data_IF_091560321802
#
_entry.id   IF_091560321802
#
_cell.length_a   1.000
_cell.length_b   1.000
_cell.length_c   1.000
_cell.angle_alpha   90.00
_cell.angle_beta   90.00
_cell.angle_gamma   90.00
#
_symmetry.space_group_name_H-M   'P 1'
#
loop_
_entity.id
_entity.type
_entity.pdbx_description
1 polymer ?
#
# COMPACT_ATOMS: atom_id res chain seq x y z
N UNK A 1 -15.72 26.80 16.18
CA UNK A 1 -15.27 25.82 15.65
C UNK A 1 -13.87 26.10 15.30
N UNK A 2 -12.93 25.74 15.84
CA UNK A 2 -11.23 25.59 14.67
C UNK A 2 -11.78 24.39 13.34
N UNK A 3 -10.77 25.03 12.62
CA UNK A 3 -11.47 24.04 11.66
C UNK A 3 -9.79 24.44 11.05
N UNK A 4 -9.93 23.00 10.08
CA UNK A 4 -7.87 22.44 9.39
C UNK A 4 -8.42 22.87 7.87
N UNK A 5 -7.31 23.64 7.41
CA UNK A 5 -7.07 23.79 6.06
C UNK A 5 -6.18 22.87 5.69
N UNK A 6 -6.04 21.85 4.62
CA UNK A 6 -4.73 21.47 4.15
C UNK A 6 -4.35 21.98 2.62
N UNK A 7 -3.29 22.58 2.22
CA UNK A 7 -2.89 22.80 0.82
C UNK A 7 -1.64 22.36 0.87
N UNK A 8 -1.70 21.87 -0.55
CA UNK A 8 -0.21 21.40 -1.28
C UNK A 8 0.02 22.21 -2.63
N UNK A 9 1.10 21.88 -2.44
CA UNK A 9 1.69 22.89 -3.84
C UNK A 9 2.71 22.00 -4.58
N UNK A 10 3.11 21.66 -5.88
CA UNK A 10 3.73 21.14 -6.23
C UNK A 10 5.36 22.05 -6.38
N UNK A 11 6.35 20.92 -5.80
CA UNK A 11 7.72 21.36 -5.75
C UNK A 11 8.88 20.98 -6.43
N UNK A 12 8.73 19.99 -7.36
CA UNK A 12 9.19 19.12 -7.96
C UNK A 12 8.46 18.97 -9.27
N UNK A 13 8.79 18.09 -10.22
CA UNK A 13 8.24 16.80 -11.07
C UNK A 13 7.74 15.61 -10.27
N UNK A 14 8.33 15.56 -9.34
CA UNK A 14 7.62 14.32 -8.48
C UNK A 14 7.20 14.05 -7.14
N UNK A 15 7.31 15.39 -6.74
CA UNK A 15 7.25 15.52 -5.06
C UNK A 15 6.23 16.73 -4.75
N UNK A 16 5.32 16.98 -3.90
CA UNK A 16 4.36 18.08 -3.67
C UNK A 16 4.51 18.59 -2.15
N UNK A 17 4.59 19.56 -1.86
CA UNK A 17 4.43 20.05 -0.02
C UNK A 17 3.47 20.40 -0.13
N UNK A 18 2.82 19.49 1.16
CA UNK A 18 1.62 20.16 1.91
C UNK A 18 1.61 20.23 3.28
N UNK A 19 1.07 21.57 3.11
CA UNK A 19 0.91 22.66 4.76
C UNK A 19 -0.34 22.43 4.83
N UNK A 20 -0.46 22.17 6.47
CA UNK A 20 -2.02 22.31 6.96
C UNK A 20 -1.81 23.48 7.93
N UNK A 21 -3.05 24.08 8.20
CA UNK A 21 -3.19 25.43 8.46
C UNK A 21 -4.44 24.98 9.87
N UNK A 22 -4.37 25.59 11.09
CA UNK A 22 -5.41 25.58 11.97
C UNK A 22 -5.93 26.51 11.91
N UNK A 23 -7.80 27.26 11.36
CA UNK A 23 -8.56 28.37 11.37
C UNK A 23 -8.91 28.43 12.88
N UNK A 24 -8.52 29.63 13.10
CA UNK A 24 -9.33 29.90 14.89
C UNK A 24 -10.88 30.70 14.43
N UNK A 25 -11.37 31.13 13.16
CA UNK A 25 -12.73 31.39 12.64
C UNK A 25 -12.52 31.63 11.16
N UNK A 26 -14.13 31.14 10.76
CA UNK A 26 -14.31 30.81 9.60
C UNK A 26 -14.38 31.73 8.82
N UNK A 27 -13.75 32.09 7.40
CA UNK A 27 -13.73 33.11 6.86
C UNK A 27 -13.02 34.35 6.70
N UNK A 28 -11.47 34.39 7.28
CA UNK A 28 -10.98 35.78 6.76
C UNK A 28 -9.62 34.93 6.79
N UNK A 29 -9.00 35.58 6.19
CA UNK A 29 -7.58 35.82 5.74
C UNK A 29 -6.87 34.58 6.34
N UNK A 30 -5.76 34.11 5.65
CA UNK A 30 -5.06 33.39 6.92
C UNK A 30 -3.91 34.21 7.31
N UNK A 31 -2.62 34.81 7.77
CA UNK A 31 -1.48 34.69 8.26
C UNK A 31 -0.75 33.61 7.95
N UNK A 32 0.25 33.65 7.79
CA UNK A 32 1.47 32.59 7.70
C UNK A 32 1.79 32.15 9.06
N UNK A 33 1.61 32.76 9.99
CA UNK A 33 1.61 32.58 11.57
C UNK A 33 0.95 31.56 11.59
N UNK A 34 -0.21 30.61 11.30
CA UNK A 34 -0.93 29.60 11.58
C UNK A 34 -0.21 28.34 10.92
N UNK A 35 0.60 28.17 10.43
CA UNK A 35 1.39 27.21 9.80
C UNK A 35 1.50 25.85 10.62
N UNK A 36 0.91 24.52 11.27
CA UNK A 36 1.02 23.30 12.16
C UNK A 36 2.26 22.54 11.83
N UNK A 37 2.18 22.16 9.82
CA UNK A 37 3.13 20.87 9.50
C UNK A 37 3.13 21.86 7.89
N UNK A 38 4.78 20.97 7.17
CA UNK A 38 4.95 21.78 6.34
C UNK A 38 5.89 20.59 6.06
N UNK A 39 5.24 19.62 5.12
CA UNK A 39 6.50 18.40 4.99
C UNK A 39 6.20 18.13 3.00
N UNK A 40 7.86 17.65 2.26
CA UNK A 40 7.53 17.36 1.08
C UNK A 40 7.24 15.59 0.72
N UNK A 41 6.21 15.86 0.33
CA UNK A 41 5.71 14.21 0.05
C UNK A 41 6.14 14.15 -1.58
N UNK A 42 6.93 12.56 -1.82
CA UNK A 42 6.69 12.43 -3.28
C UNK A 42 5.07 12.65 -3.83
N UNK A 43 4.71 12.61 -4.85
CA UNK A 43 3.66 12.74 -5.51
C UNK A 43 3.05 11.07 -5.91
N UNK A 44 3.87 10.11 -5.87
CA UNK A 44 3.36 8.76 -5.48
C UNK A 44 2.23 8.49 -4.06
N UNK A 45 3.30 9.18 -3.22
CA UNK A 45 2.48 8.89 -1.45
C UNK A 45 1.46 9.63 -1.22
N UNK A 46 1.23 10.89 -2.30
CA UNK A 46 -0.10 11.51 -1.96
C UNK A 46 -1.06 10.76 -2.78
N UNK A 47 -2.52 10.61 -2.24
CA UNK A 47 -3.78 9.89 -3.40
C UNK A 47 -4.04 10.65 -3.90
N UNK A 48 -4.25 10.30 -5.05
CA UNK A 48 -4.91 11.18 -6.84
C UNK A 48 -5.94 11.48 -6.34
N UNK A 49 -7.26 11.49 -5.38
CA UNK A 49 -7.77 12.07 -5.40
C UNK A 49 -7.27 13.40 -3.95
N UNK A 50 -6.96 13.75 -3.57
CA UNK A 50 -6.28 14.77 -2.85
C UNK A 50 -5.22 15.40 -3.55
N UNK A 51 -4.59 14.91 -4.68
CA UNK A 51 -4.24 15.76 -5.87
C UNK A 51 -4.94 16.59 -6.33
N UNK A 52 -5.87 15.98 -6.71
CA UNK A 52 -7.31 16.48 -7.75
C UNK A 52 -7.83 17.32 -6.85
N UNK A 53 -8.18 17.27 -6.10
CA UNK A 53 -8.76 18.47 -4.76
C UNK A 53 -7.78 19.71 -5.10
N UNK A 54 -6.83 19.50 -3.97
CA UNK A 54 -6.04 20.60 -3.53
C UNK A 54 -5.48 21.05 -4.39
N UNK A 55 -4.99 20.75 -5.43
CA UNK A 55 -4.08 21.04 -6.70
C UNK A 55 -5.10 21.90 -7.46
N UNK A 56 -6.21 21.44 -7.65
CA UNK A 56 -7.34 22.57 -8.68
C UNK A 56 -7.26 24.08 -7.93
N UNK A 57 -6.06 24.73 -7.92
CA UNK A 57 -6.21 26.24 -7.57
C UNK A 57 -7.25 26.87 -8.04
N UNK A 58 -8.01 26.57 -8.70
CA UNK A 58 -9.65 27.24 -9.16
C UNK A 58 -10.95 26.95 -7.94
N UNK A 59 -10.69 25.80 -7.72
CA UNK A 59 -11.38 25.16 -6.72
C UNK A 59 -11.41 25.87 -5.32
N UNK A 60 -10.07 26.02 -4.36
CA UNK A 60 -9.94 26.51 -3.49
C UNK A 60 -9.83 28.22 -2.49
N UNK A 61 -10.19 29.09 -3.92
CA UNK A 61 -10.76 30.39 -3.72
C UNK A 61 -9.77 31.44 -3.35
N UNK A 62 -8.45 31.25 -3.62
CA UNK A 62 -6.83 31.75 -3.12
C UNK A 62 -6.10 31.65 -4.01
N UNK A 63 -6.17 32.60 -5.02
CA UNK A 63 -5.14 32.70 -6.02
C UNK A 63 -3.92 33.33 -5.34
N UNK A 64 -2.73 32.93 -6.00
CA UNK A 64 -1.59 33.71 -6.39
C UNK A 64 -1.51 33.81 -7.53
N UNK A 65 -1.49 35.15 -8.63
CA UNK A 65 -1.23 34.91 -10.11
C UNK A 65 0.19 33.93 -10.82
N UNK A 66 -0.11 33.44 -11.45
CA UNK A 66 1.44 33.67 -12.36
C UNK A 66 2.33 33.60 -11.85
N UNK A 67 3.17 32.40 -12.62
CA UNK A 67 4.33 32.39 -13.69
C UNK A 67 4.78 30.76 -13.30
N UNK A 68 4.20 29.97 -12.84
CA UNK A 68 5.03 28.44 -12.96
C UNK A 68 4.48 27.35 -14.08
N UNK A 69 3.40 27.95 -14.94
CA UNK A 69 2.70 27.11 -15.95
C UNK A 69 4.15 26.78 -16.76
N UNK A 70 4.57 27.59 -17.14
CA UNK A 70 5.86 26.87 -18.47
C UNK A 70 6.77 25.92 -18.62
N UNK A 71 6.77 24.92 -17.07
CA UNK A 71 7.95 23.76 -17.49
C UNK A 71 7.38 22.49 -18.10
N UNK A 72 5.84 22.33 -18.44
CA UNK A 72 5.34 21.54 -19.02
C UNK A 72 5.38 21.18 -20.86
N UNK A 73 5.99 22.23 -21.16
CA UNK A 73 6.07 22.32 -22.84
C UNK A 73 7.28 21.38 -23.86
N UNK A 74 8.36 20.91 -22.57
CA UNK A 74 9.56 20.63 -23.97
C UNK A 74 9.83 18.84 -23.25
N UNK A 75 8.87 17.91 -23.29
CA UNK A 75 9.78 16.87 -23.88
C UNK A 75 8.38 15.83 -24.54
N UNK A 76 8.83 15.85 -25.93
CA UNK A 76 7.77 14.55 -26.23
C UNK A 76 7.54 13.10 -26.05
N UNK A 77 6.75 12.53 -25.94
CA UNK A 77 6.45 10.80 -25.50
C UNK A 77 7.00 10.61 -27.00
N UNK A 78 7.51 9.01 -26.84
CA UNK A 78 7.26 8.56 -28.56
C UNK A 78 5.76 7.72 -28.86
N UNK A 79 5.66 8.31 -30.07
CA UNK A 79 3.84 7.50 -30.97
C UNK A 79 4.28 6.23 -30.93
N UNK A 80 3.43 5.54 -31.04
CA UNK A 80 2.64 4.15 -30.87
C UNK A 80 1.02 4.62 -30.96
N UNK A 81 0.72 3.84 -32.20
CA UNK A 81 -0.42 4.20 -33.10
C UNK A 81 -1.77 2.76 -32.60
N UNK A 82 -2.96 3.50 -32.64
CA UNK A 82 -3.82 3.31 -32.40
C UNK A 82 -4.30 1.88 -33.61
N UNK A 83 -5.19 1.15 -33.21
CA UNK A 83 -6.28 0.51 -33.93
C UNK A 83 -7.71 0.87 -32.75
N UNK A 84 -8.30 1.39 -33.76
CA UNK A 84 -9.99 2.13 -33.55
C UNK A 84 -11.03 0.75 -32.98
N UNK A 85 -11.65 1.35 -32.09
CA UNK A 85 -13.38 1.08 -32.28
C UNK A 85 -13.95 0.07 -31.15
N UNK A 86 -14.70 0.91 -30.36
CA UNK A 86 -16.14 0.69 -30.24
C UNK A 86 -16.17 -0.27 -28.75
N UNK A 87 -17.68 0.47 -27.77
CA UNK A 87 -18.35 -0.83 -27.01
C UNK A 87 -17.78 -0.55 -26.17
N UNK A 88 -18.98 0.46 -25.20
CA UNK A 88 -18.79 0.87 -23.58
C UNK A 88 -19.69 -0.60 -23.22
N UNK A 89 -19.21 -1.05 -22.21
CA UNK A 89 -19.63 -2.17 -21.71
C UNK A 89 -19.00 -2.42 -20.70
N UNK A 90 -19.78 -1.85 -19.06
CA UNK A 90 -19.74 -2.21 -17.66
C UNK A 90 -19.28 -3.73 -17.89
N UNK A 91 -18.46 -4.55 -17.27
CA UNK A 91 -18.62 -5.53 -17.44
C UNK A 91 -18.33 -5.90 -15.84
N UNK A 92 -19.01 -6.00 -15.04
CA UNK A 92 -18.87 -7.22 -13.76
C UNK A 92 -18.91 -8.55 -14.85
N UNK A 93 -18.10 -9.04 -15.07
CA UNK A 93 -18.08 -10.54 -14.96
C UNK A 93 -16.95 -11.67 -15.09
N UNK A 94 -17.07 -12.23 -13.92
CA UNK A 94 -15.89 -12.83 -13.66
C UNK A 94 -15.54 -14.09 -14.70
N UNK A 95 -14.07 -14.39 -15.04
CA UNK A 95 -13.35 -15.02 -15.79
C UNK A 95 -13.03 -16.17 -14.94
N UNK A 96 -13.59 -16.64 -14.58
CA UNK A 96 -13.38 -17.84 -13.80
C UNK A 96 -12.61 -18.84 -14.71
N UNK A 97 -11.40 -19.27 -14.22
CA UNK A 97 -10.89 -20.41 -15.19
C UNK A 97 -11.23 -21.40 -14.66
N UNK A 98 -11.25 -22.37 -15.70
CA UNK A 98 -12.62 -23.61 -16.06
C UNK A 98 -11.79 -24.97 -16.09
N UNK A 99 -11.64 -25.83 -15.74
CA UNK A 99 -11.16 -27.43 -15.11
C UNK A 99 -11.18 -27.62 -16.96
N UNK A 100 -12.34 -27.05 -17.77
CA UNK A 100 -12.32 -27.14 -19.05
C UNK A 100 -11.39 -27.09 -20.39
N UNK A 101 -10.42 -26.06 -19.82
CA UNK A 101 -9.47 -25.85 -20.70
C UNK A 101 -8.22 -26.59 -20.31
N UNK A 102 -8.30 -28.10 -19.93
CA UNK A 102 -7.46 -28.15 -18.99
C UNK A 102 -6.03 -27.74 -19.27
N UNK A 103 -5.77 -26.36 -18.45
CA UNK A 103 -4.93 -25.62 -18.00
C UNK A 103 -4.16 -25.62 -16.63
N UNK A 104 -5.15 -26.47 -15.76
CA UNK A 104 -4.99 -26.32 -14.24
C UNK A 104 -5.37 -28.11 -13.91
N UNK A 105 -5.01 -28.41 -12.88
CA UNK A 105 -5.74 -30.10 -11.97
C UNK A 105 -6.67 -29.34 -11.26
N UNK A 106 -7.95 -30.01 -11.09
CA UNK A 106 -8.85 -30.13 -10.29
C UNK A 106 -8.67 -29.43 -8.94
N UNK A 107 -7.39 -29.84 -8.25
CA UNK A 107 -6.53 -29.82 -6.97
C UNK A 107 -5.68 -28.20 -7.14
N UNK A 108 -5.70 -27.57 -8.23
CA UNK A 108 -5.04 -26.62 -8.16
C UNK A 108 -6.30 -25.73 -8.17
N UNK A 109 -7.64 -25.74 -9.12
CA UNK A 109 -8.73 -24.86 -9.21
C UNK A 109 -9.39 -24.97 -7.43
N UNK A 110 -9.33 -25.97 -6.88
CA UNK A 110 -10.00 -26.16 -5.54
C UNK A 110 -9.59 -25.29 -4.09
N UNK A 111 -7.75 -24.84 -5.01
CA UNK A 111 -7.23 -24.41 -4.11
C UNK A 111 -6.70 -23.05 -4.08
N UNK A 112 -6.66 -22.42 -5.49
CA UNK A 112 -6.80 -21.29 -5.71
C UNK A 112 -8.13 -20.97 -5.24
N UNK A 113 -9.39 -21.47 -5.42
CA UNK A 113 -10.54 -20.89 -5.14
C UNK A 113 -10.75 -20.69 -3.54
N UNK A 114 -10.06 -21.45 -3.12
CA UNK A 114 -10.23 -21.59 -1.06
C UNK A 114 -9.61 -20.42 -0.97
N UNK A 115 -8.37 -19.89 -1.46
CA UNK A 115 -7.58 -18.79 -1.30
C UNK A 115 -8.37 -17.99 -1.97
N UNK A 116 -8.78 -17.58 -2.65
CA UNK A 116 -9.28 -16.42 -3.50
C UNK A 116 -8.15 -16.17 -4.89
N UNK A 117 -7.53 -17.01 -4.72
CA UNK A 117 -6.30 -16.30 -5.38
C UNK A 117 -6.15 -16.78 -7.41
N UNK A 118 -5.78 -16.50 -7.78
CA UNK A 118 -5.64 -16.94 -9.72
C UNK A 118 -5.11 -18.33 -9.76
N UNK A 119 -5.43 -19.39 -10.80
CA UNK A 119 -4.61 -20.79 -10.38
C UNK A 119 -3.55 -20.71 -10.50
N UNK A 120 -2.48 -20.18 -11.27
CA UNK A 120 -1.21 -20.06 -11.79
C UNK A 120 -0.54 -19.56 -10.40
N UNK A 121 -0.78 -19.06 -9.40
CA UNK A 121 0.00 -18.99 -7.70
C UNK A 121 -0.30 -20.44 -7.07
N UNK A 122 -0.93 -21.37 -7.75
CA UNK A 122 -0.94 -22.96 -7.08
C UNK A 122 -0.67 -23.99 -7.99
N UNK A 123 0.65 -24.92 -7.36
CA UNK A 123 1.04 -26.03 -7.78
C UNK A 123 0.03 -27.07 -7.98
N UNK A 124 0.61 -28.19 -9.72
CA UNK A 124 -0.14 -29.13 -9.61
C UNK A 124 -0.47 -29.99 -8.34
N UNK A 125 0.16 -30.16 -7.44
CA UNK A 125 0.07 -30.60 -5.90
C UNK A 125 -0.94 -29.99 -5.31
N UNK A 126 -1.80 -28.91 -5.93
CA UNK A 126 -2.51 -28.01 -4.71
C UNK A 126 -1.60 -26.79 -3.64
N UNK A 127 0.05 -27.30 -3.90
CA UNK A 127 0.69 -26.15 -2.95
C UNK A 127 0.79 -24.86 -3.29
N UNK A 128 0.39 -23.81 -2.49
CA UNK A 128 0.71 -22.34 -2.93
C UNK A 128 1.87 -22.11 -3.00
N UNK A 129 2.35 -21.24 -3.97
CA UNK A 129 3.14 -20.66 -4.81
C UNK A 129 3.62 -19.09 -4.00
N UNK A 130 4.19 -19.32 -2.62
CA UNK A 130 4.70 -18.55 -2.16
C UNK A 130 6.07 -17.34 -2.79
N UNK A 131 5.86 -16.02 -2.63
CA UNK A 131 7.24 -15.06 -2.97
C UNK A 131 8.43 -15.58 -1.91
N UNK A 132 9.18 -16.10 -2.32
CA UNK A 132 10.57 -16.55 -1.93
C UNK A 132 11.66 -16.83 -3.30
N UNK A 133 12.69 -17.11 -2.26
CA UNK A 133 13.96 -17.01 -3.08
C UNK A 133 13.96 -17.81 -4.63
N UNK A 134 13.08 -18.81 -4.76
CA UNK A 134 13.35 -19.77 -5.86
C UNK A 134 12.16 -19.91 -6.96
N UNK A 135 10.76 -19.18 -6.27
CA UNK A 135 9.64 -19.16 -7.03
C UNK A 135 9.57 -17.53 -7.60
N UNK A 136 9.21 -17.75 -8.93
CA UNK A 136 9.03 -16.59 -10.06
C UNK A 136 7.48 -16.23 -10.00
N UNK A 137 7.38 -14.78 -9.91
CA UNK A 137 5.76 -14.62 -9.65
C UNK A 137 5.23 -15.23 -11.43
N UNK A 138 4.30 -15.74 -11.32
CA UNK A 138 3.74 -16.76 -12.71
C UNK A 138 3.72 -15.60 -13.66
N UNK A 139 2.95 -14.34 -13.27
CA UNK A 139 2.33 -13.31 -14.62
C UNK A 139 3.61 -12.70 -14.90
N UNK A 140 4.23 -12.08 -14.25
CA UNK A 140 5.91 -11.49 -14.56
C UNK A 140 7.25 -12.46 -14.56
N UNK A 141 7.49 -13.42 -14.11
CA UNK A 141 8.40 -14.28 -14.32
C UNK A 141 9.20 -13.85 -13.05
N UNK A 142 9.24 -12.43 -12.06
CA UNK A 142 10.10 -11.89 -11.08
C UNK A 142 10.24 -12.66 -10.39
N UNK A 143 11.39 -12.57 -9.15
CA UNK A 143 11.82 -13.13 -7.90
C UNK A 143 11.17 -12.15 -6.82
N UNK A 144 10.71 -12.80 -5.86
CA UNK A 144 10.49 -11.34 -4.76
C UNK A 144 10.81 -11.92 -3.61
N UNK A 145 11.85 -12.10 -3.11
CA UNK A 145 12.17 -13.33 -1.95
C UNK A 145 11.62 -12.53 -0.53
N UNK A 146 11.19 -13.42 0.22
CA UNK A 146 10.27 -12.61 1.22
C UNK A 146 9.47 -11.66 1.47
N UNK A 147 8.71 -11.94 -0.07
CA UNK A 147 7.86 -10.95 -0.59
C UNK A 147 8.14 -9.70 -0.81
N UNK A 148 9.38 -9.21 -0.52
CA UNK A 148 9.87 -7.97 -0.88
C UNK A 148 10.10 -7.87 -2.15
N UNK A 149 9.68 -6.44 -2.64
CA UNK A 149 9.46 -5.88 -4.20
C UNK A 149 11.24 -5.61 -4.54
N UNK A 150 11.43 -7.03 -5.62
CA UNK A 150 12.94 -7.53 -5.64
C UNK A 150 13.58 -8.01 -4.99
N UNK A 151 13.29 -8.36 -3.60
CA UNK A 151 14.14 -9.07 -3.15
C UNK A 151 14.54 -7.96 -2.05
N UNK A 152 14.50 -6.24 -2.37
CA UNK A 152 14.97 -5.37 -1.33
C UNK A 152 14.45 -4.73 0.00
N UNK A 153 15.12 -4.54 1.17
CA UNK A 153 14.91 -4.07 2.18
C UNK A 153 16.04 -3.49 2.97
N UNK A 154 15.46 -2.56 3.96
CA UNK A 154 17.06 -1.77 4.88
C UNK A 154 16.56 -2.92 5.73
N UNK A 155 17.82 -2.71 6.56
CA UNK A 155 17.62 -3.32 7.89
C UNK A 155 17.26 -1.86 8.88
N UNK A 156 16.45 -2.14 9.59
CA UNK A 156 16.00 -0.80 10.93
C UNK A 156 16.00 -1.29 12.10
N UNK A 157 15.65 -0.33 13.22
CA UNK A 157 15.31 -0.84 14.49
C UNK A 157 13.89 0.16 14.87
N UNK A 158 12.91 -0.48 14.98
CA UNK A 158 11.19 0.26 15.45
C UNK A 158 11.46 0.28 16.75
N UNK A 159 11.84 2.29 16.93
CA UNK A 159 11.41 2.51 18.41
C UNK A 159 9.97 1.99 19.21
N UNK A 160 10.49 1.97 20.70
CA UNK A 160 9.30 1.90 21.28
C UNK A 160 8.30 3.25 21.30
N UNK A 161 7.63 2.43 21.04
CA UNK A 161 6.18 3.28 20.77
C UNK A 161 5.44 2.95 19.54
N UNK A 162 6.41 2.74 18.84
CA UNK A 162 5.72 2.01 17.02
C UNK A 162 5.04 0.96 17.24
N UNK A 163 3.89 1.61 16.52
CA UNK A 163 2.90 0.54 16.15
C UNK A 163 2.54 0.12 14.96
N UNK A 164 3.03 -1.52 14.72
CA UNK A 164 2.46 -2.34 13.76
C UNK A 164 1.22 -3.03 13.81
N UNK A 165 0.67 -3.37 12.66
CA UNK A 165 -0.43 -4.66 12.50
C UNK A 165 0.12 -5.77 11.70
N UNK A 166 -0.65 -7.03 11.93
CA UNK A 166 -0.88 -8.11 11.29
C UNK A 166 -2.00 -9.09 11.06
N UNK A 167 -2.06 -9.56 10.13
CA UNK A 167 -3.12 -10.87 9.92
C UNK A 167 -1.93 -12.05 10.13
N UNK A 168 -2.66 -13.06 10.75
CA UNK A 168 -2.73 -14.91 10.47
C UNK A 168 -2.36 -14.93 12.02
N UNK A 169 -1.64 -16.62 12.24
CA UNK A 169 -1.42 -17.14 13.38
C UNK A 169 -0.12 -16.78 14.27
N UNK A 170 -0.04 -17.02 15.45
CA UNK A 170 1.19 -16.70 16.35
C UNK A 170 2.73 -16.99 15.87
N UNK A 171 2.54 -17.20 14.61
CA UNK A 171 3.80 -18.56 14.37
C UNK A 171 4.61 -17.61 13.06
N UNK A 172 3.50 -16.32 12.29
CA UNK A 172 4.15 -15.32 12.04
C UNK A 172 5.40 -14.38 11.97
N UNK A 173 5.71 -14.24 11.04
CA UNK A 173 7.15 -13.07 11.79
C UNK A 173 7.16 -11.88 10.53
N UNK A 174 5.82 -11.45 9.61
CA UNK A 174 5.50 -10.57 8.87
C UNK A 174 4.56 -9.35 9.82
N UNK A 175 4.32 -8.52 9.65
CA UNK A 175 3.77 -7.24 9.90
C UNK A 175 3.48 -5.79 8.85
N UNK A 176 2.60 -5.36 9.00
CA UNK A 176 2.74 -4.29 8.15
C UNK A 176 2.50 -2.98 8.78
N UNK A 177 2.64 -1.47 8.70
CA UNK A 177 2.04 -0.04 9.02
C UNK A 177 1.07 -0.31 9.24
N UNK A 178 -0.04 -0.16 10.73
CA UNK A 178 -0.94 -0.02 10.87
C UNK A 178 -2.27 0.72 9.73
N UNK A 179 -3.33 -0.17 9.04
CA UNK A 179 -4.67 0.72 8.20
C UNK A 179 -3.97 0.40 7.12
N UNK A 180 -2.70 -0.31 6.84
CA UNK A 180 -2.34 -0.56 5.12
C UNK A 180 -3.44 -1.57 4.49
N UNK A 181 -4.19 -1.22 3.33
CA UNK A 181 -5.21 -1.91 2.82
C UNK A 181 -5.32 -3.51 2.49
N UNK A 182 -5.86 -4.34 2.21
CA UNK A 182 -5.63 -5.80 2.39
C UNK A 182 -5.04 -6.07 1.31
N UNK A 183 -5.37 -5.46 -0.32
CA UNK A 183 -4.45 -5.62 -1.91
C UNK A 183 -2.98 -4.91 -1.79
N UNK A 184 -2.90 -3.84 -0.55
CA UNK A 184 -1.46 -3.81 -0.72
C UNK A 184 -0.67 -4.67 0.40
N UNK A 185 -1.02 -5.48 1.11
CA UNK A 185 0.08 -6.64 1.62
C UNK A 185 -0.01 -7.97 0.76
N UNK A 186 -0.26 -7.93 -0.59
CA UNK A 186 -0.65 -8.80 -1.55
C UNK A 186 -0.56 -10.21 -0.63
N UNK A 187 -1.25 -10.21 0.04
CA UNK A 187 -1.59 -11.78 1.03
C UNK A 187 -2.64 -13.01 0.23
N UNK A 188 -2.53 -14.03 -0.03
CA UNK A 188 -3.16 -14.77 -0.24
C UNK A 188 -4.65 -14.72 0.57
N UNK A 189 -5.94 -15.52 0.06
CA UNK A 189 -6.98 -15.00 0.66
C UNK A 189 -7.68 -14.01 0.24
N UNK A 190 -9.02 -14.41 0.29
CA UNK A 190 -10.26 -13.00 0.30
C UNK A 190 -10.14 -12.23 1.48
N UNK A 191 -8.90 -11.84 1.76
CA UNK A 191 -8.99 -11.24 3.11
C UNK A 191 -9.27 -12.43 4.66
N UNK A 192 -8.47 -12.51 5.71
CA UNK A 192 -8.45 -12.89 7.06
C UNK A 192 -9.67 -12.41 7.39
N UNK A 193 -10.96 -13.06 7.68
CA UNK A 193 -11.95 -12.81 8.70
C UNK A 193 -11.78 -12.09 9.81
N UNK A 194 -11.89 -10.48 9.52
CA UNK A 194 -11.43 -9.91 10.38
C UNK A 194 -10.82 -8.50 10.66
N UNK A 195 -10.52 -8.22 11.79
CA UNK A 195 -9.18 -6.46 11.70
C UNK A 195 -7.69 -7.28 12.01
N UNK A 196 -7.14 -6.35 11.11
CA UNK A 196 -5.28 -6.92 12.00
C UNK A 196 -5.01 -7.06 13.14
N UNK A 197 -4.59 -7.31 13.44
CA UNK A 197 -4.18 -7.28 15.16
C UNK A 197 -3.13 -6.47 15.19
N UNK A 198 -3.65 -5.62 16.53
CA UNK A 198 -2.46 -4.63 16.52
C UNK A 198 -1.80 -4.73 17.33
N UNK A 199 -0.15 -3.99 17.36
CA UNK A 199 0.91 -4.08 18.04
C UNK A 199 1.56 -3.33 18.66
N UNK A 200 2.01 -2.88 19.76
CA UNK A 200 2.94 -1.83 19.82
C UNK A 200 3.94 -2.39 20.38
N UNK A 201 4.94 -1.93 19.90
CA UNK A 201 6.60 -2.37 20.20
C UNK A 201 7.03 -1.58 21.41
N UNK A 202 7.22 -2.41 22.08
CA UNK A 202 7.78 -1.92 23.55
C UNK A 202 9.36 -1.89 24.17
N UNK A 203 9.67 -2.25 23.20
CA UNK A 203 11.19 -2.30 23.45
C UNK A 203 12.05 -1.99 22.15
N UNK A 204 13.21 -1.54 21.46
CA UNK A 204 13.85 -1.24 20.86
C UNK A 204 13.89 -3.02 19.45
N UNK A 205 13.48 -2.95 17.96
CA UNK A 205 12.67 -4.25 17.87
C UNK A 205 12.87 -3.87 16.09
N UNK A 206 14.89 -5.02 16.10
CA UNK A 206 15.43 -4.32 14.57
C UNK A 206 14.36 -5.86 13.92
N UNK A 207 14.05 -4.90 12.57
CA UNK A 207 13.51 -5.67 11.77
C UNK A 207 14.23 -5.47 10.20
N UNK A 208 13.86 -6.32 9.10
CA UNK A 208 13.76 -5.57 8.32
C UNK A 208 12.46 -5.06 7.32
N UNK A 209 13.05 -3.90 6.79
CA UNK A 209 11.65 -3.06 6.03
C UNK A 209 12.25 -2.45 4.61
N UNK A 210 10.51 -2.95 4.13
CA UNK A 210 10.77 -2.90 2.53
C UNK A 210 9.17 -2.74 2.07
N UNK A 211 9.50 -2.13 0.58
CA UNK A 211 7.95 -2.41 -0.36
C UNK A 211 7.31 -3.88 -0.88
N UNK A 212 6.61 -3.99 0.05
CA UNK A 212 5.66 -5.47 -0.39
C UNK A 212 5.42 -5.57 -2.44
N UNK A 213 5.69 -6.77 -2.84
CA UNK A 213 6.08 -6.90 -3.87
C UNK A 213 4.35 -7.52 -4.32
N UNK A 214 3.84 -7.42 -5.36
CA UNK A 214 2.35 -7.88 -6.31
C UNK A 214 3.10 -9.02 -6.18
N UNK A 215 1.87 -9.73 -5.42
CA UNK A 215 1.68 -11.65 -5.47
C UNK A 215 0.19 -11.94 -5.31
N UNK A 216 0.02 -12.99 -5.57
CA UNK A 216 -1.63 -13.51 -5.68
C UNK A 216 -2.85 -12.48 -6.38
N UNK A 217 -2.41 -11.96 -7.45
CA UNK A 217 -3.43 -10.90 -8.14
C UNK A 217 -3.57 -9.67 -7.73
N UNK A 218 -2.65 -9.37 -6.63
CA UNK A 218 -2.79 -8.12 -5.75
C UNK A 218 -1.42 -7.02 -6.13
N UNK A 219 -1.98 -5.80 -5.70
CA UNK A 219 -1.17 -5.14 -6.38
C UNK A 219 0.44 -5.25 -5.63
N UNK A 220 0.06 -5.29 -4.27
CA UNK A 220 1.09 -5.18 -3.34
C UNK A 220 0.90 -3.69 -3.28
N UNK A 221 2.76 -3.12 -2.68
CA UNK A 221 3.17 -1.70 -2.38
C UNK A 221 3.21 -1.16 -1.29
N UNK A 222 2.86 -1.98 -0.52
CA UNK A 222 2.75 -1.31 1.29
C UNK A 222 3.93 -1.66 1.89
N UNK A 223 4.23 -0.91 2.92
CA UNK A 223 5.50 -1.48 3.78
C UNK A 223 4.67 -2.39 4.46
N UNK A 224 5.81 -3.35 4.49
CA UNK A 224 6.24 -4.83 5.46
C UNK A 224 7.13 -4.56 6.21
N UNK A 225 7.33 -5.08 7.40
CA UNK A 225 8.18 -5.40 8.06
C UNK A 225 8.44 -6.95 8.38
N UNK A 226 9.10 -7.80 8.34
CA UNK A 226 10.07 -8.69 8.83
C UNK A 226 10.63 -8.56 10.21
N UNK A 227 10.47 -9.78 11.21
CA UNK A 227 11.04 -9.73 12.27
C UNK A 227 12.32 -11.24 12.35
N UNK A 228 13.26 -11.06 13.36
CA UNK A 228 14.07 -12.11 13.07
C UNK A 228 13.29 -13.33 13.70
N UNK A 229 12.04 -13.02 14.13
CA UNK A 229 11.52 -14.30 15.43
C UNK A 229 10.23 -14.29 15.12
N UNK A 230 9.27 -15.21 14.89
CA UNK A 230 7.50 -15.45 15.32
C UNK A 230 7.19 -14.33 16.57
N UNK A 231 6.23 -14.43 15.92
CA UNK A 231 5.28 -13.18 16.99
C UNK A 231 5.10 -13.71 18.25
N UNK A 232 4.80 -14.94 18.49
CA UNK A 232 4.88 -15.79 19.82
C UNK A 232 5.93 -15.14 20.57
N UNK A 233 7.08 -15.34 19.90
CA UNK A 233 8.18 -15.27 20.77
C UNK A 233 8.57 -13.63 21.15
N UNK A 234 8.38 -13.00 19.97
CA UNK A 234 7.77 -11.42 20.28
C UNK A 234 7.46 -11.24 21.60
N UNK A 235 6.13 -11.68 21.89
CA UNK A 235 5.31 -12.02 22.79
C UNK A 235 5.58 -11.83 24.59
N UNK A 236 6.00 -13.48 24.26
CA UNK A 236 7.06 -13.72 25.10
C UNK A 236 8.00 -13.40 25.81
N UNK A 237 9.16 -12.63 24.68
CA UNK A 237 9.89 -11.90 25.21
C UNK A 237 9.67 -10.79 25.27
N UNK A 238 8.64 -9.97 25.62
CA UNK A 238 8.06 -8.30 25.52
C UNK A 238 8.45 -7.74 24.12
N UNK A 239 8.80 -7.92 23.45
CA UNK A 239 9.16 -6.82 22.32
C UNK A 239 7.81 -5.92 21.82
N UNK A 240 7.01 -7.14 21.82
CA UNK A 240 5.62 -6.54 21.72
C UNK A 240 4.62 -6.50 22.60
N UNK A 241 3.19 -5.78 22.48
CA UNK A 241 2.06 -6.07 23.42
C UNK A 241 1.39 -6.11 22.69
N UNK A 242 0.66 -6.40 21.97
CA UNK A 242 -0.72 -6.50 21.87
C UNK A 242 -2.25 -5.77 22.21
N UNK A 243 -2.82 -4.78 21.21
CA UNK A 243 -3.45 -4.22 21.60
C UNK A 243 -5.05 -4.62 21.31
N UNK A 244 -5.44 -4.51 22.55
CA UNK A 244 -7.26 -5.47 22.48
C UNK A 244 -7.94 -4.19 22.19
N UNK A 245 -9.14 -3.86 21.76
CA UNK A 245 -10.20 -3.03 21.02
C UNK A 245 -10.77 -2.21 22.31
N UNK A 246 -10.38 -1.57 23.20
CA UNK A 246 -10.41 -0.67 23.76
C UNK A 246 -9.34 0.38 24.38
N UNK A 247 -7.89 -0.11 24.30
CA UNK A 247 -6.62 0.61 24.83
C UNK A 247 -6.08 2.01 23.43
N UNK A 248 -7.26 2.31 22.58
CA UNK A 248 -6.56 3.19 21.82
C UNK A 248 -7.70 4.56 21.09
N UNK A 249 -8.29 4.20 22.12
CA UNK A 249 -9.61 5.58 22.46
C UNK A 249 -8.99 6.10 23.21
#
# INVERSE_FOLDING_TARGET
>A
MLGVKIVARRVSAVASRVVVRVLHQAGKAIPDSGKVLEIDLPDADINDGIIRQVLDEDKLGVGSKSDDAASRAKEKPPVVEEPKGGGNESASSTNRPSEADGKFTKEQLETAEKYGVPPDYTRPDGSTKWPNAVTPDPHTGKLHPRGFLNGKYDEVVLPEGRLIDRYGGDNGDYFSVPGTPFEQRAMAGNGPSGEPRLFKVIKPLPMKQGEIAPWFGQPGGGTQYQSQMPLKKLLKKKYLEELKGNSWR
#
